data_IF_672072103118
#
_entry.id   IF_672072103118
#
_cell.length_a   1.000
_cell.length_b   1.000
_cell.length_c   1.000
_cell.angle_alpha   90.00
_cell.angle_beta   90.00
_cell.angle_gamma   90.00
#
_symmetry.space_group_name_H-M   'P 1'
#
loop_
_entity.id
_entity.type
_entity.pdbx_description
1 polymer ?
#
# COMPACT_ATOMS: atom_id res chain seq x y z
N UNK A 1 9.27 -6.40 2.97
CA UNK A 1 9.21 -7.73 2.00
C UNK A 1 8.84 -8.26 3.07
N UNK A 2 7.27 -8.44 3.10
CA UNK A 2 6.66 -8.90 4.38
C UNK A 2 6.69 -10.67 4.47
N UNK A 3 6.25 -10.80 5.45
CA UNK A 3 6.65 -11.79 5.76
C UNK A 3 5.73 -13.11 5.88
N UNK A 4 6.60 -14.52 6.12
CA UNK A 4 5.86 -16.22 5.75
C UNK A 4 4.09 -16.32 6.31
N UNK A 5 4.16 -15.45 6.92
CA UNK A 5 1.96 -15.67 7.40
C UNK A 5 1.11 -14.50 6.96
N UNK A 6 1.33 -14.07 5.67
CA UNK A 6 0.00 -13.74 5.39
C UNK A 6 -1.17 -14.55 5.40
N UNK A 7 -2.10 -14.33 5.73
CA UNK A 7 -3.61 -14.79 5.79
C UNK A 7 -3.96 -14.51 4.37
N UNK A 8 -4.75 -15.67 3.78
CA UNK A 8 -5.21 -15.79 2.60
C UNK A 8 -6.10 -14.50 2.05
N UNK A 9 -5.58 -13.26 1.85
CA UNK A 9 -6.19 -12.79 1.65
C UNK A 9 -7.42 -12.55 0.70
N UNK A 10 -8.19 -12.09 0.43
CA UNK A 10 -9.67 -12.20 -0.21
C UNK A 10 -9.54 -11.63 -2.06
N UNK A 11 -10.31 -11.55 -2.83
CA UNK A 11 -9.98 -11.10 -4.09
C UNK A 11 -10.01 -9.63 -4.09
N UNK A 12 -10.95 -9.03 -3.46
CA UNK A 12 -11.06 -7.63 -2.74
C UNK A 12 -10.00 -7.34 -2.73
N UNK A 13 -8.77 -7.61 -1.39
CA UNK A 13 -7.89 -7.23 -0.21
C UNK A 13 -6.85 -7.56 -1.24
N UNK A 14 -6.70 -8.34 -1.98
CA UNK A 14 -5.73 -8.37 -2.95
C UNK A 14 -5.58 -7.45 -4.29
N UNK A 15 -6.69 -6.80 -4.59
CA UNK A 15 -7.18 -5.92 -5.35
C UNK A 15 -6.09 -4.45 -4.98
N UNK A 16 -6.97 -4.48 -3.38
CA UNK A 16 -6.53 -3.09 -2.88
C UNK A 16 -4.68 -3.03 -2.38
N UNK A 17 -4.51 -4.00 -2.11
CA UNK A 17 -2.87 -4.49 -2.47
C UNK A 17 -2.01 -4.04 -3.16
N UNK A 18 -2.47 -4.51 -4.31
CA UNK A 18 -2.03 -4.16 -6.21
C UNK A 18 -1.93 -2.92 -6.48
N UNK A 19 -3.49 -1.97 -5.78
CA UNK A 19 -3.64 -0.63 -5.63
C UNK A 19 -2.26 0.00 -5.21
N UNK A 20 -1.90 -0.10 -4.12
CA UNK A 20 -1.11 -0.11 -3.20
C UNK A 20 0.59 0.10 -3.59
N UNK A 21 0.73 -1.24 -4.50
CA UNK A 21 1.86 -2.05 -4.99
C UNK A 21 2.08 -0.33 -6.39
N UNK A 22 1.07 -0.57 -6.92
CA UNK A 22 1.18 0.43 -8.24
C UNK A 22 1.16 1.75 -7.77
N UNK A 23 0.72 1.88 -6.62
CA UNK A 23 1.18 3.37 -5.95
C UNK A 23 2.01 4.32 -5.83
N UNK A 24 2.82 2.80 -5.29
CA UNK A 24 4.19 3.31 -4.16
C UNK A 24 5.53 2.76 -5.50
N UNK A 25 5.06 2.62 -6.55
CA UNK A 25 6.04 1.36 -7.41
C UNK A 25 6.55 2.09 -9.37
N UNK A 26 4.56 2.19 -9.16
CA UNK A 26 4.42 2.49 -10.85
C UNK A 26 3.08 2.92 -11.07
N UNK A 27 3.03 4.14 -10.52
CA UNK A 27 1.77 4.94 -10.16
C UNK A 27 1.18 5.25 -11.85
N UNK A 28 2.16 5.35 -12.94
CA UNK A 28 1.81 5.30 -14.28
C UNK A 28 0.89 4.11 -14.88
N UNK A 29 0.74 3.44 -14.59
CA UNK A 29 0.45 1.78 -14.79
C UNK A 29 -1.04 2.04 -14.01
N UNK A 30 -1.73 3.17 -13.58
CA UNK A 30 -2.92 3.01 -13.29
C UNK A 30 -3.98 3.47 -14.02
N UNK A 31 -4.11 2.75 -15.06
CA UNK A 31 -4.97 3.19 -16.34
C UNK A 31 -6.57 2.58 -16.24
N UNK A 32 -7.03 3.06 -17.76
CA UNK A 32 -8.54 2.47 -17.06
C UNK A 32 -9.23 0.82 -17.54
N UNK A 33 -8.14 0.25 -17.67
CA UNK A 33 -7.94 -1.08 -17.13
C UNK A 33 -8.05 -1.52 -15.52
N UNK A 34 -7.02 -1.31 -15.74
CA UNK A 34 -7.17 -1.22 -13.55
C UNK A 34 -8.04 -0.73 -12.55
N UNK A 35 -8.50 0.66 -13.16
CA UNK A 35 -9.94 1.32 -12.68
C UNK A 35 -10.90 0.45 -12.50
N UNK A 36 -10.77 -0.16 -14.19
CA UNK A 36 -12.03 -1.20 -14.21
C UNK A 36 -12.33 -2.33 -13.16
N UNK A 37 -10.84 -2.96 -13.42
CA UNK A 37 -10.73 -3.96 -12.07
C UNK A 37 -11.17 -3.75 -10.66
N UNK A 38 -10.50 -2.56 -9.89
CA UNK A 38 -11.19 -1.86 -8.81
C UNK A 38 -12.35 -1.70 -8.95
N UNK A 39 -13.49 -1.11 -9.86
CA UNK A 39 -14.79 -0.96 -9.72
C UNK A 39 -15.16 -2.72 -9.68
N UNK A 40 -14.98 -3.41 -9.68
CA UNK A 40 -15.17 -5.20 -9.89
C UNK A 40 -15.77 -4.71 -8.21
N UNK A 41 -14.95 -4.20 -6.87
CA UNK A 41 -15.01 -4.42 -6.06
C UNK A 41 -15.41 -3.02 -4.58
N UNK A 42 -15.00 -1.94 -5.58
CA UNK A 42 -14.81 -0.41 -4.91
C UNK A 42 -15.65 -0.05 -5.98
N UNK A 43 -16.76 0.84 -5.28
CA UNK A 43 -17.51 2.02 -5.83
C UNK A 43 -16.43 3.14 -5.98
N UNK A 44 -17.06 4.34 -6.34
CA UNK A 44 -16.16 5.72 -7.16
C UNK A 44 -15.68 6.00 -5.78
N UNK A 45 -16.06 6.24 -4.68
CA UNK A 45 -15.76 6.51 -3.72
C UNK A 45 -14.46 6.36 -2.37
N UNK A 46 -14.87 4.92 -1.95
CA UNK A 46 -14.47 3.71 -2.43
C UNK A 46 -12.68 3.80 -2.75
N UNK A 47 -12.67 3.92 -4.03
CA UNK A 47 -11.51 3.93 -4.89
C UNK A 47 -10.86 5.33 -4.64
N UNK A 48 -11.31 6.70 -4.24
CA UNK A 48 -10.80 7.43 -3.79
C UNK A 48 -10.14 7.72 -2.17
N UNK A 49 -10.77 7.22 -1.10
CA UNK A 49 -10.70 7.01 0.06
C UNK A 49 -9.44 5.80 0.24
N UNK A 50 -9.75 4.63 -0.76
CA UNK A 50 -8.80 3.98 -0.35
C UNK A 50 -7.37 4.49 -0.83
N UNK A 51 -7.30 5.32 -2.06
CA UNK A 51 -6.45 6.27 -3.02
C UNK A 51 -5.98 7.34 -1.77
N UNK A 52 -6.30 7.84 -1.57
CA UNK A 52 -5.89 9.08 -0.20
C UNK A 52 -5.50 8.27 0.82
N UNK A 53 -5.72 7.32 1.48
CA UNK A 53 -5.17 6.27 2.86
C UNK A 53 -3.95 5.95 2.22
N UNK A 54 -3.59 5.29 0.73
CA UNK A 54 -2.10 4.72 0.61
C UNK A 54 -1.70 5.76 -0.12
N UNK A 55 -1.67 7.04 -0.39
CA UNK A 55 -1.12 8.03 -1.29
C UNK A 55 -0.52 8.87 0.46
N UNK A 56 -1.17 9.01 1.78
CA UNK A 56 -1.00 9.35 3.11
C UNK A 56 0.47 8.54 3.62
N UNK A 57 -0.04 7.21 3.81
CA UNK A 57 1.03 6.52 3.90
C UNK A 57 2.65 5.94 3.19
N UNK A 58 2.63 6.54 2.09
CA UNK A 58 3.32 6.39 0.92
C UNK A 58 4.10 7.65 1.27
N UNK A 59 3.49 8.96 1.65
CA UNK A 59 4.10 9.73 1.72
C UNK A 59 4.68 10.25 3.34
N UNK A 60 3.82 9.45 3.48
CA UNK A 60 4.33 9.67 5.98
C UNK A 60 5.88 8.46 5.68
N UNK A 61 6.07 7.65 5.11
CA UNK A 61 6.88 6.56 4.96
C UNK A 61 8.18 7.23 4.40
N UNK A 62 8.34 8.42 3.61
CA UNK A 62 8.86 8.73 2.83
C UNK A 62 9.39 9.96 3.58
N UNK A 63 8.45 10.43 4.46
CA UNK A 63 9.21 11.89 5.26
C UNK A 63 9.98 11.42 6.39
N UNK A 64 9.24 10.14 7.05
CA UNK A 64 9.80 9.69 8.44
C UNK A 64 11.12 9.48 7.67
N UNK A 65 11.77 8.34 6.55
CA UNK A 65 13.18 7.85 5.89
C UNK A 65 13.95 9.66 5.91
N UNK A 66 13.17 10.38 5.39
CA UNK A 66 14.04 11.58 5.07
C UNK A 66 14.42 12.77 6.44
N UNK A 67 13.87 11.83 7.59
CA UNK A 67 14.12 13.11 8.98
C UNK A 67 14.27 11.85 9.92
N UNK A 68 14.98 10.64 9.29
CA UNK A 68 15.33 9.21 10.45
C UNK A 68 14.79 9.00 11.04
N UNK A 69 13.14 8.85 11.48
CA UNK A 69 12.64 8.91 12.14
C UNK A 69 12.14 7.22 11.95
N UNK A 70 12.80 6.70 11.34
CA UNK A 70 12.31 5.42 11.42
C UNK A 70 12.19 4.25 12.72
N UNK A 71 11.40 3.67 12.75
CA UNK A 71 11.88 2.66 13.86
C UNK A 71 12.89 1.87 14.22
N UNK A 72 14.00 2.15 14.76
CA UNK A 72 15.04 1.16 15.01
C UNK A 72 14.40 -0.24 15.40
N UNK A 73 14.39 -0.89 14.58
CA UNK A 73 13.82 -2.66 14.80
C UNK A 73 15.41 -3.35 15.09
N UNK A 74 15.78 -3.70 16.34
CA UNK A 74 16.93 -4.69 17.05
C UNK A 74 17.89 -3.14 17.51
N UNK A 75 17.66 -2.82 18.65
CA UNK A 75 18.45 -2.78 19.20
C UNK A 75 17.92 -3.81 20.96
N UNK A 76 18.91 -5.22 20.77
CA UNK A 76 18.83 -6.04 21.56
C UNK A 76 18.47 -7.13 21.49
N UNK A 77 19.35 -7.90 20.73
CA UNK A 77 19.75 -9.48 20.85
C UNK A 77 21.33 -9.35 21.39
N UNK A 78 21.52 -9.11 22.20
CA UNK A 78 23.32 -8.29 22.65
C UNK A 78 23.25 -8.92 23.93
N UNK A 79 23.58 -9.99 24.52
CA UNK A 79 23.95 -10.81 25.66
C UNK A 79 22.77 -11.67 26.23
#
# INVERSE_FOLDING_TARGET
MLDEQMPDFSPEEKTALEFADKMALDHKSLDDDFFRKLHIYFSDEQILELGMLIGQFIGFGRLLRAVDLEPRFCETLRN
#
